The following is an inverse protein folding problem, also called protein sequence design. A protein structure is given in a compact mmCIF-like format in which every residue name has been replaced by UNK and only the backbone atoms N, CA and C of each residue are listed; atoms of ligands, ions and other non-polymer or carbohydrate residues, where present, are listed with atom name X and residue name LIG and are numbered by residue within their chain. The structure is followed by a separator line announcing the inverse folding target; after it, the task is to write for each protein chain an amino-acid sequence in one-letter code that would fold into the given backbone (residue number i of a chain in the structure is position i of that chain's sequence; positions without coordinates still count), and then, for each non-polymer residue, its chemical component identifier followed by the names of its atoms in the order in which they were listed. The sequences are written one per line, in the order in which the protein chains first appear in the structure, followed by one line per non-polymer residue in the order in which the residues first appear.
data_IF_956356601699
#
_entry.id   IF_956356601699
#
_cell.length_a   1.000
_cell.length_b   1.000
_cell.length_c   1.000
_cell.angle_alpha   90.00
_cell.angle_beta   90.00
_cell.angle_gamma   90.00
#
_symmetry.space_group_name_H-M   'P 1'
#
loop_
_entity.id
_entity.type
_entity.pdbx_description
1 polymer ?
#
# COMPACT_ATOMS: atom_id res chain seq x y z
N UNK A 1 9.97 12.76 -2.15
CA UNK A 1 8.64 13.14 -2.50
C UNK A 1 7.92 11.93 -1.64
N UNK A 2 7.02 12.24 -0.85
CA UNK A 2 5.83 11.27 -0.47
C UNK A 2 5.52 10.34 -1.76
N UNK A 3 4.99 9.34 -1.43
CA UNK A 3 4.96 8.00 -2.01
C UNK A 3 3.31 6.99 -1.11
N UNK A 4 2.42 6.99 -2.13
CA UNK A 4 1.39 6.09 -1.46
C UNK A 4 2.26 4.65 -1.49
N UNK A 5 1.67 3.69 -0.26
CA UNK A 5 2.26 2.09 -0.25
C UNK A 5 1.14 1.44 -1.66
N UNK A 6 0.10 2.17 -1.37
CA UNK A 6 -1.15 1.48 -2.48
C UNK A 6 -1.09 2.02 -3.98
N UNK A 7 -1.43 1.58 -4.93
CA UNK A 7 -1.21 1.87 -6.09
C UNK A 7 -1.49 0.62 -7.12
N UNK A 8 -2.04 1.36 -8.60
CA UNK A 8 -2.02 0.50 -9.89
C UNK A 8 -1.87 1.13 -10.73
N UNK A 9 -1.48 0.28 -11.62
CA UNK A 9 -0.87 0.54 -12.83
C UNK A 9 -1.32 -0.35 -13.93
N UNK A 10 -1.82 -0.26 -14.88
CA UNK A 10 -2.09 -0.89 -16.20
C UNK A 10 -1.93 -0.51 -17.50
N UNK A 11 -1.47 -1.35 -18.57
CA UNK A 11 -1.02 -1.18 -19.71
C UNK A 11 -1.42 -2.30 -20.56
N UNK A 12 -1.81 -2.06 -21.79
CA UNK A 12 -2.46 -2.88 -22.91
C UNK A 12 -1.49 -2.26 -24.42
N UNK A 13 -0.91 -3.30 -24.98
CA UNK A 13 -0.53 -2.86 -26.01
C UNK A 13 -0.55 -3.81 -26.97
N UNK A 14 -0.33 -3.43 -28.23
CA UNK A 14 -0.21 -4.74 -29.38
C UNK A 14 1.48 -4.57 -29.65
N UNK A 15 2.46 -5.46 -29.64
CA UNK A 15 3.96 -5.66 -29.82
C UNK A 15 3.91 -6.96 -30.17
N UNK A 16 4.64 -6.78 -31.31
CA UNK A 16 5.45 -8.21 -32.21
C UNK A 16 3.84 -9.05 -32.12
N UNK A 17 2.50 -8.59 -32.71
CA UNK A 17 1.94 -9.58 -33.29
C UNK A 17 0.91 -9.83 -31.95
N UNK A 18 1.73 -10.11 -31.18
CA UNK A 18 0.71 -10.12 -29.46
C UNK A 18 0.10 -9.05 -28.73
N UNK A 19 -1.36 -8.97 -28.22
CA UNK A 19 -1.81 -8.16 -27.45
C UNK A 19 -1.39 -8.85 -26.21
N UNK A 20 -0.76 -7.96 -25.53
CA UNK A 20 -0.01 -8.10 -24.23
C UNK A 20 -0.70 -6.90 -23.07
N UNK A 21 -1.12 -7.44 -21.93
CA UNK A 21 -1.92 -6.88 -20.51
C UNK A 21 -1.16 -6.94 -19.62
N UNK A 22 -0.49 -5.70 -18.94
CA UNK A 22 0.31 -6.00 -17.77
C UNK A 22 -0.72 -4.90 -16.68
N UNK A 23 -0.88 -5.76 -15.80
CA UNK A 23 -1.31 -4.92 -14.10
C UNK A 23 -0.46 -5.18 -13.21
N UNK A 24 -0.62 -3.99 -12.37
CA UNK A 24 0.41 -3.84 -11.61
C UNK A 24 -0.72 -3.44 -10.44
N UNK A 25 -0.48 -4.02 -8.97
CA UNK A 25 -1.08 -3.41 -7.82
C UNK A 25 -0.43 -3.74 -6.65
N UNK A 26 -0.23 -2.99 -5.73
CA UNK A 26 0.52 -2.78 -4.65
C UNK A 26 -0.89 -2.28 -3.32
N UNK A 27 -0.39 -3.41 -2.00
CA UNK A 27 -0.80 -3.26 -0.81
C UNK A 27 0.03 -3.02 0.12
N UNK A 28 -0.65 -2.19 0.87
CA UNK A 28 0.61 -1.82 2.49
C UNK A 28 0.75 -3.51 3.13
N UNK A 29 2.07 -3.79 3.06
CA UNK A 29 2.22 -4.65 3.42
C UNK A 29 3.59 -4.69 4.69
N UNK A 30 4.38 -5.30 5.17
CA UNK A 30 5.32 -4.87 6.64
C UNK A 30 6.83 -5.07 5.41
N UNK A 31 7.11 -5.68 4.32
CA UNK A 31 8.43 -6.36 4.05
C UNK A 31 7.67 -6.53 2.38
N UNK A 32 8.73 -5.88 1.36
CA UNK A 32 8.26 -6.56 0.17
C UNK A 32 8.02 -7.88 -0.42
N UNK A 33 7.01 -8.63 -0.82
CA UNK A 33 6.77 -9.40 -1.49
C UNK A 33 5.83 -9.47 -2.77
N UNK A 34 6.46 -10.19 -3.52
CA UNK A 34 6.21 -10.04 -5.25
C UNK A 34 5.39 -10.88 -5.15
N UNK A 35 4.22 -11.06 -6.63
CA UNK A 35 3.61 -12.76 -6.76
C UNK A 35 2.90 -12.13 -8.17
N UNK A 36 3.28 -13.19 -9.19
CA UNK A 36 3.03 -13.27 -10.33
C UNK A 36 1.43 -13.70 -10.66
N UNK A 37 0.73 -13.67 -11.31
CA UNK A 37 -0.30 -14.87 -11.95
C UNK A 37 -0.30 -14.79 -13.20
N UNK A 38 0.42 -15.40 -13.97
CA UNK A 38 0.90 -15.92 -15.28
C UNK A 38 -0.14 -17.01 -16.11
N UNK A 39 -0.33 -17.24 -17.43
CA UNK A 39 -0.49 -18.78 -17.66
C UNK A 39 0.48 -19.36 -17.79
N UNK A 40 0.24 -20.95 -17.55
CA UNK A 40 1.24 -21.48 -17.29
C UNK A 40 2.56 -22.11 -18.24
N UNK A 41 2.06 -21.25 -19.43
CA UNK A 41 2.73 -21.28 -20.71
C UNK A 41 3.95 -20.29 -20.47
N UNK A 42 3.63 -19.56 -19.87
CA UNK A 42 4.63 -18.52 -19.43
C UNK A 42 5.21 -18.41 -18.31
N UNK A 43 5.57 -19.35 -17.24
CA UNK A 43 6.27 -19.46 -16.50
C UNK A 43 7.29 -19.22 -15.90
N UNK A 44 7.98 -19.04 -17.26
CA UNK A 44 9.73 -18.61 -17.14
C UNK A 44 9.27 -16.81 -17.18
N UNK A 45 8.32 -16.30 -17.35
CA UNK A 45 8.48 -14.77 -16.99
C UNK A 45 8.11 -14.18 -15.38
N UNK A 46 8.58 -15.11 -14.88
CA UNK A 46 8.11 -14.66 -13.32
C UNK A 46 9.29 -14.30 -12.68
N UNK A 47 10.46 -15.09 -12.62
CA UNK A 47 11.78 -14.05 -12.53
C UNK A 47 12.42 -13.11 -12.74
N UNK A 48 11.80 -13.33 -14.43
CA UNK A 48 12.09 -12.13 -15.13
C UNK A 48 11.26 -10.73 -14.43
N UNK A 49 10.19 -10.70 -14.05
CA UNK A 49 9.01 -9.86 -14.10
C UNK A 49 9.54 -9.32 -12.42
N UNK A 50 9.74 -10.64 -11.21
CA UNK A 50 10.30 -10.34 -10.27
C UNK A 50 11.64 -9.32 -10.07
N UNK A 51 12.71 -9.68 -11.08
CA UNK A 51 13.55 -9.19 -10.97
C UNK A 51 13.54 -7.70 -11.52
N UNK A 52 12.29 -7.19 -13.12
CA UNK A 52 12.05 -5.99 -13.38
C UNK A 52 11.39 -5.37 -12.47
N UNK A 53 11.23 -5.40 -11.55
CA UNK A 53 10.64 -4.92 -10.39
C UNK A 53 10.72 -4.80 -8.97
N UNK A 54 12.11 -5.62 -8.64
CA UNK A 54 12.82 -5.53 -7.97
C UNK A 54 13.47 -3.75 -7.85
N UNK A 55 13.49 -3.82 -6.16
CA UNK A 55 13.86 -2.23 -6.10
C UNK A 55 12.76 -0.91 -6.40
N UNK A 56 11.87 -1.09 -6.77
CA UNK A 56 10.61 -0.06 -7.45
C UNK A 56 9.99 0.21 -6.37
N UNK A 57 9.81 -0.71 -5.25
CA UNK A 57 9.20 -0.45 -3.85
C UNK A 57 9.66 -0.76 -3.17
N UNK A 58 10.01 -0.08 -2.02
CA UNK A 58 10.85 -0.43 -0.48
C UNK A 58 10.25 -1.54 -0.20
N UNK A 59 9.26 -1.48 0.20
CA UNK A 59 7.79 -2.10 1.02
C UNK A 59 6.61 -2.43 0.49
N UNK A 60 6.02 -3.20 0.71
CA UNK A 60 4.50 -3.29 0.46
C UNK A 60 4.57 -5.03 -0.17
N UNK A 61 3.36 -5.68 -1.26
CA UNK A 61 2.73 -6.67 -1.39
C UNK A 61 2.43 -5.97 -3.21
N UNK A 62 3.71 -6.42 -4.14
CA UNK A 62 3.23 -6.30 -5.48
C UNK A 62 2.64 -7.22 -5.95
N UNK A 63 1.45 -7.29 -6.64
CA UNK A 63 0.78 -8.35 -7.50
C UNK A 63 0.91 -7.63 -8.98
N UNK A 64 1.10 -8.53 -9.86
CA UNK A 64 1.44 -8.69 -11.25
C UNK A 64 0.62 -9.29 -12.13
N UNK A 65 -0.35 -8.93 -12.70
CA UNK A 65 -1.29 -10.36 -14.07
C UNK A 65 -0.73 -9.70 -15.51
N UNK A 66 -0.13 -10.75 -16.20
CA UNK A 66 -0.06 -10.45 -17.59
C UNK A 66 -0.60 -11.59 -18.11
N UNK A 67 -1.31 -11.01 -18.85
CA UNK A 67 -2.08 -11.64 -20.04
C UNK A 67 -1.43 -11.41 -21.11
N UNK A 68 -1.32 -12.42 -22.26
CA UNK A 68 -0.35 -12.93 -23.61
C UNK A 68 -1.45 -13.12 -24.76
N UNK A 69 -2.54 -12.52 -25.36
CA UNK A 69 -2.89 -13.12 -27.09
C UNK A 69 -2.53 -12.85 -27.97
N UNK A 70 -1.79 -13.83 -28.63
CA UNK A 70 -1.00 -14.17 -29.55
C UNK A 70 -2.07 -13.76 -30.81
N UNK A 71 -2.39 -12.74 -31.70
CA UNK A 71 -3.17 -12.24 -32.35
C UNK A 71 -3.17 -13.11 -33.63
N UNK A 72 -2.03 -13.94 -34.37
CA UNK A 72 -2.10 -14.98 -35.17
C UNK A 72 -1.39 -16.25 -34.59
N UNK A 73 -2.28 -16.88 -34.90
CA UNK A 73 -2.19 -18.34 -34.61
C UNK A 73 -0.49 -18.68 -35.11
N UNK A 74 -0.14 -19.46 -33.63
CA UNK A 74 1.35 -19.79 -33.91
C UNK A 74 1.35 -21.00 -35.15
N UNK A 75 2.50 -20.58 -35.84
CA UNK A 75 2.58 -21.68 -36.84
C UNK A 75 2.38 -23.07 -35.98
N UNK A 76 1.74 -23.77 -36.85
CA UNK A 76 1.83 -24.99 -36.65
C UNK A 76 2.60 -26.04 -37.47
N UNK A 77 3.60 -26.42 -36.91
CA UNK A 77 4.44 -27.24 -37.11
C UNK A 77 4.20 -28.80 -37.39
N UNK A 78 3.68 -29.19 -38.86
CA UNK A 78 3.27 -30.64 -39.17
C UNK A 78 4.55 -31.28 -39.42
N UNK A 79 5.10 -32.45 -38.27
CA UNK A 79 5.83 -33.29 -38.53
C UNK A 79 5.77 -34.49 -38.87
N UNK A 80 6.61 -35.50 -39.59
CA UNK A 80 6.45 -37.20 -39.78
C UNK A 80 7.15 -37.74 -39.16
N UNK A 81 6.14 -38.93 -38.81
CA UNK A 81 7.55 -40.09 -37.83
C UNK A 81 8.18 -40.98 -38.87
N UNK A 82 8.95 -40.18 -39.23
CA UNK A 82 9.64 -41.20 -40.17
C UNK A 82 10.01 -43.15 -39.90
N UNK A 83 10.49 -42.94 -38.41
CA UNK A 83 10.57 -44.26 -38.27
C UNK A 83 9.15 -45.37 -37.82
N UNK A 84 7.67 -44.54 -38.06
CA UNK A 84 6.63 -44.89 -37.52
C UNK A 84 6.06 -45.55 -39.13
N UNK A 85 6.36 -44.35 -39.92
CA UNK A 85 5.98 -44.72 -41.19
C UNK A 85 6.95 -46.07 -41.96
N UNK A 86 8.17 -45.52 -41.88
CA UNK A 86 9.30 -46.93 -42.72
C UNK A 86 8.64 -48.45 -41.89
N UNK A 87 8.48 -48.59 -40.28
CA UNK A 87 7.90 -49.88 -39.97
C UNK A 87 6.64 -50.16 -40.63
N UNK A 88 5.59 -49.53 -41.29
CA UNK A 88 4.64 -49.82 -41.61
C UNK A 88 4.19 -50.25 -42.35
N UNK A 89 5.58 -49.63 -43.71
CA UNK A 89 5.88 -49.55 -45.10
C UNK A 89 6.53 -51.25 -44.99
N UNK A 90 7.37 -51.83 -44.00
CA UNK A 90 8.38 -52.53 -44.37
C UNK A 90 7.08 -54.20 -43.62
N UNK A 91 6.48 -53.93 -42.59
CA UNK A 91 5.02 -54.98 -42.49
C UNK A 91 4.48 -54.99 -43.57
N UNK A 92 3.49 -53.77 -44.38
CA UNK A 92 3.01 -54.14 -45.27
C UNK A 92 3.71 -54.83 -46.47
N UNK A 93 5.38 -54.39 -46.53
CA UNK A 93 5.84 -55.41 -47.28
C UNK A 93 6.06 -57.16 -46.74
N UNK A 94 6.18 -57.78 -46.08
CA UNK A 94 5.76 -58.32 -45.47
C UNK A 94 4.89 -59.13 -45.35
N UNK A 95 3.53 -58.80 -45.13
CA UNK A 95 2.38 -59.34 -45.07
C UNK A 95 1.89 -59.47 -46.76
N UNK A 96 2.59 -58.59 -47.70
CA UNK A 96 2.33 -59.06 -49.30
C UNK A 96 2.99 -60.43 -49.88
N UNK A 97 4.50 -60.48 -49.10
CA UNK A 97 5.22 -61.50 -49.11
C UNK A 97 5.12 -62.77 -49.02
N UNK A 98 4.29 -62.49 -47.49
CA UNK A 98 4.11 -63.62 -46.84
C UNK A 98 2.42 -64.21 -47.16
N UNK A 99 1.63 -63.34 -47.25
CA UNK A 99 0.30 -63.91 -47.93
C UNK A 99 -0.07 -63.97 -49.18
N UNK A 100 0.51 -63.28 -50.09
CA UNK A 100 0.72 -62.98 -51.49
C UNK A 100 -0.47 -62.25 -52.11
N UNK A 101 -1.20 -60.90 -50.89
CA UNK A 101 -1.68 -59.77 -51.09
C UNK A 101 -1.03 -59.07 -51.97
N UNK A 102 -2.17 -58.28 -52.61
CA UNK A 102 -1.49 -57.41 -53.53
C UNK A 102 -1.35 -56.15 -52.63
N UNK A 103 -0.05 -55.24 -52.54
CA UNK A 103 0.73 -54.07 -52.15
C UNK A 103 0.56 -53.11 -53.07
N UNK A 104 -0.64 -52.06 -52.72
CA UNK A 104 -1.24 -51.29 -53.54
C UNK A 104 -1.61 -49.88 -52.71
N UNK A 105 -0.09 -49.87 -51.82
CA UNK A 105 -0.20 -48.70 -50.87
C UNK A 105 -0.25 -47.63 -51.72
N UNK A 106 -0.94 -46.37 -51.00
CA UNK A 106 -1.56 -45.28 -51.24
C UNK A 106 -1.05 -44.03 -49.87
N UNK A 107 -1.12 -43.11 -49.98
CA UNK A 107 -0.52 -41.93 -49.10
C UNK A 107 -1.92 -41.79 -48.36
N UNK A 108 -2.87 -41.52 -48.81
CA UNK A 108 -4.01 -42.00 -48.26
C UNK A 108 -4.46 -43.01 -46.85
N UNK A 109 -3.81 -44.01 -47.16
CA UNK A 109 -3.53 -44.94 -46.27
C UNK A 109 -2.54 -45.00 -45.01
N UNK A 110 -1.67 -44.43 -45.54
CA UNK A 110 -0.52 -44.17 -44.20
C UNK A 110 -1.04 -42.86 -43.64
N UNK A 111 -1.72 -41.94 -43.83
CA UNK A 111 -2.10 -40.67 -43.36
C UNK A 111 -3.09 -41.46 -42.07
N UNK A 112 -3.80 -42.38 -42.79
CA UNK A 112 -4.92 -42.89 -41.49
C UNK A 112 -4.59 -43.29 -40.47
N UNK A 113 -3.15 -43.86 -40.39
CA UNK A 113 -2.42 -44.09 -39.12
C UNK A 113 -2.46 -43.43 -38.13
N UNK A 114 -2.56 -43.79 -36.79
CA UNK A 114 -2.95 -42.82 -35.83
C UNK A 114 -1.04 -42.38 -35.59
N UNK A 115 -0.60 -41.31 -34.74
CA UNK A 115 0.37 -41.06 -34.72
C UNK A 115 1.73 -40.21 -35.94
N UNK A 116 1.27 -40.96 -37.19
CA UNK A 116 2.16 -40.52 -38.06
C UNK A 116 2.82 -38.98 -38.22
N UNK A 117 1.57 -38.24 -38.11
CA UNK A 117 1.91 -36.91 -37.57
C UNK A 117 1.78 -36.45 -36.56
N UNK A 118 2.87 -35.85 -36.33
CA UNK A 118 3.16 -35.05 -34.84
C UNK A 118 2.70 -33.45 -34.99
N UNK A 119 1.52 -32.86 -34.50
CA UNK A 119 1.48 -31.44 -34.86
C UNK A 119 1.94 -30.58 -33.45
N UNK A 120 3.15 -29.78 -33.88
CA UNK A 120 3.75 -29.27 -32.55
C UNK A 120 3.60 -27.62 -33.05
N UNK A 121 3.16 -27.11 -31.81
CA UNK A 121 3.13 -25.74 -32.10
C UNK A 121 4.53 -25.20 -31.95
N UNK A 122 4.77 -24.31 -32.42
CA UNK A 122 6.09 -23.55 -32.43
C UNK A 122 6.77 -23.07 -30.96
N UNK A 123 7.73 -23.09 -30.50
CA UNK A 123 8.20 -22.80 -29.28
C UNK A 123 8.26 -21.56 -29.37
N UNK A 124 7.04 -20.80 -28.80
CA UNK A 124 7.61 -19.09 -28.64
C UNK A 124 9.08 -18.70 -28.54
N UNK A 125 9.59 -17.99 -28.91
CA UNK A 125 10.94 -17.58 -28.18
C UNK A 125 11.17 -16.75 -27.37
N UNK A 126 11.30 -17.20 -25.79
CA UNK A 126 11.22 -16.48 -24.58
C UNK A 126 11.86 -15.10 -24.49
N UNK A 127 12.78 -14.74 -25.58
CA UNK A 127 13.62 -13.74 -25.40
C UNK A 127 12.82 -12.61 -25.91
N UNK A 128 12.36 -12.82 -27.17
CA UNK A 128 11.10 -12.12 -28.08
C UNK A 128 9.99 -11.55 -26.66
N UNK A 129 9.27 -12.56 -26.32
CA UNK A 129 8.25 -12.86 -25.67
C UNK A 129 8.60 -11.65 -24.44
N UNK A 130 9.82 -11.64 -23.71
CA UNK A 130 10.34 -10.41 -22.84
C UNK A 130 10.36 -9.80 -23.01
N UNK A 131 11.16 -9.35 -24.20
CA UNK A 131 11.21 -7.80 -24.55
C UNK A 131 10.08 -7.44 -25.07
N UNK A 132 9.21 -7.94 -25.57
CA UNK A 132 7.28 -7.26 -25.63
C UNK A 132 6.78 -7.19 -24.44
N UNK A 133 6.87 -8.33 -23.64
CA UNK A 133 6.53 -8.32 -22.25
C UNK A 133 6.84 -6.69 -21.46
N UNK A 134 7.91 -6.70 -21.34
CA UNK A 134 9.11 -5.48 -20.99
C UNK A 134 8.71 -4.48 -21.16
N UNK A 135 8.51 -3.86 -22.47
CA UNK A 135 8.00 -2.47 -22.64
C UNK A 135 6.51 -2.30 -21.84
N UNK A 136 5.83 -3.55 -22.14
CA UNK A 136 4.33 -3.16 -21.66
C UNK A 136 4.19 -3.03 -19.96
N UNK A 137 5.03 -4.08 -19.58
CA UNK A 137 5.52 -3.66 -18.16
C UNK A 137 5.98 -2.55 -17.36
N UNK A 138 6.55 -2.09 -18.73
CA UNK A 138 7.27 -0.49 -18.15
C UNK A 138 6.35 0.60 -18.19
N UNK A 139 5.28 0.78 -19.19
CA UNK A 139 4.60 1.43 -19.31
C UNK A 139 3.31 1.05 -18.23
N UNK A 140 3.15 0.40 -17.79
CA UNK A 140 2.45 -0.23 -16.34
C UNK A 140 2.65 -0.03 -14.93
N UNK A 141 4.52 0.33 -14.88
CA UNK A 141 5.23 0.72 -14.24
C UNK A 141 5.18 2.25 -14.15
N UNK A 142 5.40 2.84 -15.28
CA UNK A 142 4.92 4.65 -15.27
C UNK A 142 3.70 4.45 -15.08
N UNK A 143 2.82 4.13 -15.21
CA UNK A 143 1.17 4.65 -14.58
C UNK A 143 1.53 4.17 -13.28
N UNK A 144 1.49 3.31 -12.70
CA UNK A 144 1.83 2.58 -11.26
C UNK A 144 2.34 3.68 -10.27
N UNK A 145 3.93 4.07 -11.08
CA UNK A 145 4.37 5.49 -9.95
C UNK A 145 3.64 6.42 -9.94
N UNK A 146 3.16 7.14 -10.91
CA UNK A 146 2.21 8.36 -11.24
C UNK A 146 1.00 8.05 -10.54
N UNK A 147 1.00 7.25 -10.21
CA UNK A 147 -0.70 7.05 -9.21
C UNK A 147 -0.32 7.33 -7.74
N UNK A 148 0.79 6.56 -7.44
CA UNK A 148 1.49 6.50 -5.76
C UNK A 148 2.09 8.06 -5.85
N UNK A 149 2.39 8.60 -6.80
CA UNK A 149 2.71 10.26 -6.25
C UNK A 149 1.77 11.02 -6.07
N UNK A 150 0.87 10.72 -7.19
CA UNK A 150 -0.51 11.85 -7.21
C UNK A 150 -1.41 11.22 -5.39
N UNK A 151 -1.48 9.86 -5.52
CA UNK A 151 -2.01 9.99 -4.21
C UNK A 151 -1.14 10.04 -2.80
N UNK A 152 -0.07 10.21 -2.62
CA UNK A 152 1.17 10.77 -2.13
C UNK A 152 1.17 11.57 -1.51
N UNK A 153 0.76 12.69 -2.56
CA UNK A 153 0.61 14.07 -2.43
C UNK A 153 -0.88 14.66 -1.52
N UNK A 154 -1.79 13.96 -1.75
CA UNK A 154 -3.13 13.81 -1.31
C UNK A 154 -3.07 13.27 0.31
N UNK A 155 -2.38 12.25 0.38
CA UNK A 155 -2.23 12.14 1.95
C UNK A 155 -1.62 13.09 2.25
N UNK A 156 -0.72 13.27 1.79
CA UNK A 156 0.36 14.82 2.13
C UNK A 156 -0.88 15.84 2.83
N UNK A 157 -1.48 16.67 1.74
CA UNK A 157 -2.33 17.48 2.12
C UNK A 157 -3.50 17.24 2.95
N UNK A 158 -3.77 15.48 3.36
CA UNK A 158 -4.77 15.70 4.25
C UNK A 158 -4.14 15.76 5.55
N UNK A 159 -3.22 14.73 5.77
CA UNK A 159 -2.04 15.19 6.66
C UNK A 159 -2.11 16.70 7.72
N UNK A 160 -1.28 17.69 6.39
CA UNK A 160 -1.31 18.59 7.12
C UNK A 160 -2.91 19.45 7.42
N UNK A 161 -3.59 19.51 6.82
CA UNK A 161 -4.68 19.81 7.17
C UNK A 161 -5.35 19.69 8.71
N UNK A 162 -5.27 18.20 8.90
CA UNK A 162 -5.44 17.70 10.12
C UNK A 162 -4.84 18.09 11.37
N UNK A 163 -3.28 18.60 10.91
CA UNK A 163 -2.07 19.60 11.89
C UNK A 163 -2.70 20.96 12.17
N UNK A 164 -3.22 21.40 11.12
CA UNK A 164 -4.05 22.94 11.70
C UNK A 164 -4.68 22.38 12.22
N UNK A 165 -5.88 21.51 12.23
CA UNK A 165 -6.84 21.54 13.13
C UNK A 165 -6.40 21.47 14.73
N UNK A 166 -5.63 20.66 15.06
CA UNK A 166 -4.99 20.43 15.86
C UNK A 166 -4.39 21.63 16.45
N UNK A 167 -3.63 22.29 15.81
CA UNK A 167 -3.27 23.12 16.26
C UNK A 167 -4.14 24.22 16.95
N UNK A 168 -5.16 24.35 15.96
CA UNK A 168 -6.06 25.23 16.16
C UNK A 168 -7.31 25.08 17.61
N UNK A 169 -7.25 23.50 17.83
CA UNK A 169 -7.98 23.22 19.48
C UNK A 169 -6.56 23.13 20.27
N UNK A 170 -5.37 23.52 20.25
CA UNK A 170 -4.62 23.28 21.04
C UNK A 170 -4.44 25.01 21.43
N UNK A 171 -4.56 26.14 20.53
CA UNK A 171 -4.73 27.77 20.75
C UNK A 171 -5.90 27.50 21.43
N UNK A 172 -7.09 27.12 21.70
CA UNK A 172 -8.04 27.56 22.57
C UNK A 172 -7.60 26.97 23.48
N UNK A 173 -7.09 25.75 23.85
CA UNK A 173 -6.78 25.10 24.91
C UNK A 173 -6.14 26.01 26.30
N UNK A 174 -5.18 26.74 24.96
CA UNK A 174 -3.96 27.48 25.69
C UNK A 174 -4.71 29.21 26.58
N UNK A 175 -5.60 29.47 25.47
CA UNK A 175 -6.61 30.60 25.64
C UNK A 175 -7.61 30.19 27.26
N UNK A 176 -8.01 29.29 26.83
CA UNK A 176 -9.20 28.69 27.98
C UNK A 176 -8.33 28.28 29.44
N UNK A 177 -7.33 27.30 29.62
CA UNK A 177 -6.85 26.83 30.34
C UNK A 177 -6.51 27.72 32.02
N UNK A 178 -6.24 29.39 31.62
CA UNK A 178 -6.19 30.18 32.88
C UNK A 178 -7.15 30.66 33.23
N UNK A 179 -8.41 30.47 32.43
CA UNK A 179 -9.98 31.24 32.80
C UNK A 179 -10.44 30.69 34.05
N UNK A 180 -9.83 28.77 33.19
CA UNK A 180 -10.47 27.69 34.51
C UNK A 180 -10.05 27.75 35.48
N UNK A 181 -8.83 28.34 35.90
CA UNK A 181 -8.05 28.55 37.03
C UNK A 181 -8.64 29.97 38.04
N UNK A 182 -8.94 31.09 37.45
CA UNK A 182 -10.14 32.07 37.64
C UNK A 182 -11.58 31.41 37.98
N UNK A 183 -12.11 30.75 37.68
CA UNK A 183 -13.45 30.51 38.05
C UNK A 183 -13.29 29.50 38.81
N UNK A 184 -12.40 28.95 39.27
CA UNK A 184 -12.09 27.50 39.99
C UNK A 184 -12.09 28.69 41.47
N UNK A 185 -11.21 29.46 41.10
CA UNK A 185 -10.98 30.59 42.73
C UNK A 185 -12.22 30.90 42.74
N UNK A 186 -13.08 31.83 41.74
CA UNK A 186 -14.51 32.00 42.23
C UNK A 186 -15.60 31.69 43.11
N UNK A 187 -15.59 30.00 42.31
CA UNK A 187 -16.31 28.65 43.20
C UNK A 187 -15.98 28.74 44.54
N UNK A 188 -14.55 28.61 44.28
CA UNK A 188 -13.92 27.94 45.91
C UNK A 188 -14.40 29.14 47.30
N UNK A 189 -14.03 30.26 46.59
CA UNK A 189 -14.61 31.32 47.66
C UNK A 189 -16.03 31.66 47.83
N UNK A 190 -17.14 31.34 46.95
CA UNK A 190 -18.61 31.36 46.92
C UNK A 190 -18.81 30.60 47.95
N UNK A 191 -17.92 29.03 47.90
CA UNK A 191 -18.42 28.08 48.84
C UNK A 191 -17.94 27.86 50.31
N UNK A 192 -17.03 28.49 50.10
CA UNK A 192 -16.13 29.07 51.46
C UNK A 192 -17.17 29.80 52.29
N UNK A 193 -17.44 31.00 51.71
CA UNK A 193 -18.32 31.76 52.49
C UNK A 193 -19.31 31.33 52.87
N UNK A 194 -20.32 30.47 51.86
CA UNK A 194 -21.52 29.99 52.32
C UNK A 194 -21.14 28.56 53.82
N UNK A 195 -20.07 28.36 53.65
CA UNK A 195 -20.40 27.13 54.71
C UNK A 195 -19.63 27.67 56.09
N UNK A 196 -18.64 28.93 56.11
CA UNK A 196 -18.15 29.35 57.16
C UNK A 196 -18.68 30.24 58.03
N UNK A 197 -19.92 30.75 57.41
CA UNK A 197 -21.03 32.50 57.98
C UNK A 197 -20.46 33.13 58.92
N UNK A 198 -19.43 32.96 60.19
CA UNK A 198 -19.01 33.93 60.55
C UNK A 198 -17.51 33.06 60.91
N UNK A 199 -16.68 32.69 60.66
CA UNK A 199 -15.29 31.88 60.83
C UNK A 199 -14.71 33.13 60.29
N UNK A 200 -13.59 33.24 60.56
CA UNK A 200 -12.30 33.77 59.78
C UNK A 200 -12.04 32.92 59.18
N UNK A 201 -11.93 33.13 57.64
CA UNK A 201 -11.30 32.72 56.09
C UNK A 201 -9.62 32.88 56.05
N UNK A 202 -9.14 32.17 56.57
CA UNK A 202 -7.63 31.91 56.25
C UNK A 202 -7.05 32.14 54.93
N UNK A 203 -7.18 33.41 54.27
CA UNK A 203 -7.02 34.07 53.18
C UNK A 203 -6.27 33.18 52.77
N UNK A 204 -4.35 33.39 52.94
CA UNK A 204 -3.40 32.30 52.57
C UNK A 204 -3.13 30.54 52.45
N UNK A 205 -4.72 29.89 53.13
CA UNK A 205 -4.69 28.87 52.54
C UNK A 205 -5.44 29.09 51.70
N UNK A 206 -6.32 29.64 51.31
CA UNK A 206 -7.03 29.87 50.09
C UNK A 206 -6.43 29.78 48.90
N UNK A 207 -5.40 30.92 48.90
CA UNK A 207 -4.04 31.22 48.13
C UNK A 207 -3.18 29.56 48.04
N UNK A 208 -3.16 29.30 48.79
CA UNK A 208 -2.45 28.23 48.83
C UNK A 208 -2.92 26.91 47.94
N UNK A 209 -4.26 26.58 48.27
CA UNK A 209 -4.98 25.26 47.36
C UNK A 209 -5.26 25.92 45.89
N UNK A 210 -5.57 27.27 45.91
CA UNK A 210 -5.33 27.83 44.53
C UNK A 210 -4.34 27.55 43.90
N UNK A 211 -2.93 28.00 44.36
CA UNK A 211 -2.00 27.36 43.43
C UNK A 211 -1.57 25.92 43.05
N UNK A 212 -1.64 25.06 44.03
CA UNK A 212 -2.00 23.47 43.99
C UNK A 212 -2.74 23.39 43.04
N UNK A 213 -3.91 24.07 43.03
CA UNK A 213 -4.77 23.72 41.35
C UNK A 213 -4.37 24.08 40.36
N UNK A 214 -4.05 25.41 40.45
CA UNK A 214 -3.12 25.89 39.56
C UNK A 214 -2.26 24.92 38.98
N UNK A 215 -1.33 24.65 39.50
CA UNK A 215 -0.43 23.76 38.77
C UNK A 215 -0.75 22.18 38.45
N UNK A 216 -1.69 21.81 39.13
CA UNK A 216 -2.77 20.45 39.00
C UNK A 216 -2.94 20.28 37.59
N UNK A 217 -3.83 21.62 36.90
CA UNK A 217 -4.72 21.66 35.77
C UNK A 217 -3.40 22.19 34.74
N UNK A 218 -1.96 22.92 35.02
CA UNK A 218 -1.22 23.49 34.37
C UNK A 218 -1.29 22.17 32.90
N UNK A 219 -1.36 23.05 31.66
CA UNK A 219 -1.45 22.19 30.61
C UNK A 219 -0.25 22.86 29.61
N UNK A 220 0.29 23.43 29.96
CA UNK A 220 1.47 24.75 28.72
C UNK A 220 2.89 23.76 28.68
N UNK A 221 3.35 22.63 29.33
CA UNK A 221 4.11 22.25 29.04
C UNK A 221 3.78 21.17 27.64
N UNK A 222 2.82 20.50 28.10
CA UNK A 222 2.05 19.33 26.76
C UNK A 222 1.13 20.51 25.90
N UNK A 223 0.67 21.29 25.72
CA UNK A 223 0.70 22.53 24.63
C UNK A 223 1.96 22.72 24.08
N UNK A 224 2.87 23.01 24.92
CA UNK A 224 4.61 23.59 23.76
C UNK A 224 4.77 22.28 23.50
N UNK A 225 4.89 20.46 23.98
CA UNK A 225 5.33 19.66 23.04
C UNK A 225 4.68 19.13 22.26
N UNK A 226 3.29 19.12 22.20
CA UNK A 226 2.30 18.89 21.11
C UNK A 226 2.67 19.73 19.96
N UNK A 227 2.67 21.08 20.02
CA UNK A 227 3.38 22.09 19.18
C UNK A 227 4.44 22.00 18.20
N UNK A 228 5.26 20.97 19.45
CA UNK A 228 6.41 20.55 19.06
C UNK A 228 6.87 19.98 17.90
N UNK A 229 6.03 18.34 18.22
CA UNK A 229 5.65 17.16 17.79
C UNK A 229 4.93 17.36 16.31
N UNK A 230 4.23 18.00 16.23
CA UNK A 230 3.58 18.94 14.91
C UNK A 230 4.43 19.35 14.08
N UNK A 231 5.52 20.01 14.46
CA UNK A 231 5.81 21.36 13.83
C UNK A 231 7.53 19.74 13.41
N UNK A 232 7.91 19.29 14.29
CA UNK A 232 8.43 17.74 13.62
C UNK A 232 7.48 17.13 12.11
N UNK A 233 6.45 16.36 12.40
CA UNK A 233 5.78 15.94 11.61
C UNK A 233 5.18 16.89 10.37
N UNK A 234 5.43 17.73 10.30
CA UNK A 234 5.66 18.63 9.15
C UNK A 234 6.55 19.20 8.21
N UNK A 235 7.54 18.85 9.24
CA UNK A 235 9.09 18.58 9.06
C UNK A 235 9.94 17.52 7.80
N UNK A 236 9.20 15.96 8.69
CA UNK A 236 9.38 14.69 7.81
C UNK A 236 8.43 14.38 6.83
N UNK A 237 7.33 15.62 6.53
CA UNK A 237 6.12 15.10 5.53
C UNK A 237 6.90 15.99 4.18
N UNK A 238 8.08 16.62 4.63
CA UNK A 238 8.76 17.62 3.49
C UNK A 238 9.56 16.72 3.43
N UNK A 239 10.05 15.99 4.27
CA UNK A 239 11.58 14.63 4.01
C UNK A 239 11.66 13.76 2.71
N UNK A 240 12.95 13.32 1.63
CA UNK A 240 12.98 12.74 1.07
C UNK A 240 13.26 11.20 1.52
N UNK A 241 13.52 11.39 2.74
CA UNK A 241 14.08 9.94 3.65
C UNK A 241 12.48 9.20 3.72
N UNK A 242 13.32 7.90 4.17
CA UNK A 242 12.00 6.88 4.54
C UNK A 242 11.80 7.16 6.25
N UNK A 243 10.39 7.68 6.28
CA UNK A 243 10.19 8.40 7.59
C UNK A 243 8.93 7.83 8.60
N UNK A 244 8.65 6.65 8.28
CA UNK A 244 7.30 6.14 8.86
C UNK A 244 7.25 5.61 9.95
N UNK A 245 8.66 5.61 10.05
CA UNK A 245 8.31 5.15 11.97
C UNK A 245 8.90 5.61 12.70
N UNK A 246 9.81 6.82 12.42
CA UNK A 246 9.29 8.25 12.70
C UNK A 246 8.47 8.81 12.73
N UNK A 247 7.35 8.95 11.98
CA UNK A 247 5.88 9.66 11.96
C UNK A 247 5.19 8.59 12.76
N UNK A 248 5.54 7.52 13.28
CA UNK A 248 4.37 6.66 13.96
C UNK A 248 4.97 6.90 15.31
N UNK A 249 6.42 7.00 15.58
CA UNK A 249 6.82 7.40 17.34
C UNK A 249 6.02 9.44 17.20
N UNK A 250 6.46 9.55 16.17
CA UNK A 250 5.28 11.02 16.88
C UNK A 250 4.45 11.68 16.77
N UNK A 251 3.25 10.47 16.32
CA UNK A 251 1.90 10.02 16.73
C UNK A 251 1.40 9.42 17.81
N UNK A 252 2.71 8.37 18.57
CA UNK A 252 2.14 8.21 19.82
C UNK A 252 2.48 9.50 20.67
N UNK A 253 4.13 9.92 20.49
CA UNK A 253 3.66 11.34 21.60
C UNK A 253 2.66 12.38 21.40
N UNK A 254 2.07 12.47 20.01
CA UNK A 254 1.24 13.15 19.98
C UNK A 254 0.10 13.08 21.46
N UNK A 255 -0.55 11.82 20.81
CA UNK A 255 -1.57 11.05 21.52
C UNK A 255 -1.20 10.96 23.16
N UNK A 256 0.16 11.03 23.52
CA UNK A 256 0.33 11.04 24.82
C UNK A 256 0.29 12.24 25.54
N UNK A 257 0.51 13.87 24.96
CA UNK A 257 0.48 14.78 25.65
C UNK A 257 -1.01 15.22 25.25
N UNK A 258 -1.75 14.38 24.32
CA UNK A 258 -3.16 14.97 24.55
C UNK A 258 -4.06 14.30 25.64
N UNK A 259 -3.31 13.16 25.66
CA UNK A 259 -4.19 12.17 27.22
C UNK A 259 -3.96 12.57 28.36
N UNK A 260 -2.62 13.85 28.36
CA UNK A 260 -2.12 14.16 29.49
C UNK A 260 -2.85 15.54 29.60
N UNK A 261 -3.13 16.43 28.86
CA UNK A 261 -4.28 17.51 28.92
C UNK A 261 -5.77 17.15 29.23
N UNK A 262 -5.69 15.67 28.51
CA UNK A 262 -7.65 15.58 28.81
C UNK A 262 -7.63 14.97 30.92
N UNK A 263 -6.24 14.68 31.02
CA UNK A 263 -6.55 13.91 32.61
C UNK A 263 -6.05 15.11 33.27
N UNK A 264 -5.61 16.38 33.00
CA UNK A 264 -5.46 17.57 33.73
C UNK A 264 -6.49 18.38 33.80
N UNK A 265 -7.29 18.39 32.34
CA UNK A 265 -8.67 19.34 32.06
C UNK A 265 -10.12 18.89 33.37
N UNK A 266 -10.23 19.80 33.83
CA UNK A 266 -11.66 20.08 34.61
C UNK A 266 -12.59 20.71 34.18
N UNK A 267 -12.53 21.19 32.56
CA UNK A 267 -13.39 22.27 31.98
C UNK A 267 -14.14 21.33 31.10
N UNK A 268 -14.86 21.28 30.80
CA UNK A 268 -16.05 20.28 29.48
C UNK A 268 -15.21 20.92 28.20
N UNK A 269 -15.18 22.40 27.86
CA UNK A 269 -14.65 22.79 26.75
C UNK A 269 -13.57 22.22 26.18
N UNK A 270 -12.06 22.44 27.67
CA UNK A 270 -11.18 21.64 27.01
C UNK A 270 -11.34 20.35 27.03
N UNK A 271 -11.65 19.78 28.00
CA UNK A 271 -12.31 18.11 26.96
C UNK A 271 -13.06 17.53 26.03
N UNK A 272 -13.49 18.72 25.43
CA UNK A 272 -14.13 18.51 24.37
C UNK A 272 -13.04 18.84 23.30
N UNK A 273 -12.32 19.81 23.04
CA UNK A 273 -11.01 19.97 22.54
C UNK A 273 -9.90 19.21 22.24
N UNK A 274 -9.60 18.16 23.14
CA UNK A 274 -9.09 17.31 23.60
C UNK A 274 -9.30 15.85 23.11
N UNK A 275 -10.98 15.73 22.94
CA UNK A 275 -11.53 14.35 22.13
C UNK A 275 -11.37 14.84 20.26
N UNK A 276 -11.57 16.24 20.29
CA UNK A 276 -11.17 16.53 18.43
C UNK A 276 -9.55 16.12 18.39
N UNK A 277 -8.83 16.84 18.88
CA UNK A 277 -7.37 16.41 19.13
C UNK A 277 -7.28 15.16 18.72
N UNK A 278 -7.61 14.03 19.72
CA UNK A 278 -7.81 12.46 19.51
C UNK A 278 -7.80 11.86 18.11
N UNK A 279 -9.77 12.63 18.04
CA UNK A 279 -10.02 12.03 16.72
C UNK A 279 -8.92 12.19 15.33
N UNK A 280 -8.23 14.04 14.92
CA UNK A 280 -7.21 13.92 14.41
C UNK A 280 -6.29 12.95 14.12
N UNK A 281 -5.48 12.93 15.98
CA UNK A 281 -4.69 11.90 15.71
C UNK A 281 -4.55 10.62 15.11
N UNK A 282 -5.70 10.24 15.21
CA UNK A 282 -5.71 8.43 14.88
C UNK A 282 -6.63 8.69 13.42
N UNK A 283 -6.91 9.80 13.10
CA UNK A 283 -7.49 9.97 11.21
C UNK A 283 -5.65 10.00 10.51
N UNK A 284 -4.83 11.12 11.38
CA UNK A 284 -2.98 11.08 10.94
C UNK A 284 -2.44 9.59 11.14
N UNK A 285 -2.37 9.02 11.94
CA UNK A 285 -1.75 7.68 12.20
C UNK A 285 -2.48 6.87 11.53
N UNK A 286 -3.53 6.44 10.61
CA UNK A 286 -4.26 5.58 9.51
C UNK A 286 -3.65 5.81 8.09
N UNK A 287 -3.53 7.40 8.06
CA UNK A 287 -3.04 8.17 6.86
C UNK A 287 -1.35 7.57 6.59
N UNK A 288 -1.02 7.87 8.27
CA UNK A 288 0.56 7.40 7.96
C UNK A 288 1.45 6.38 7.34
N UNK A 289 0.00 5.33 8.00
CA UNK A 289 0.48 3.55 7.63
C UNK A 289 0.55 3.69 6.25
N UNK A 290 0.43 4.70 5.64
CA UNK A 290 -0.13 4.33 3.77
C UNK A 290 1.27 5.40 3.14
N UNK A 291 1.98 5.80 3.78
CA UNK A 291 3.12 7.01 3.77
C UNK A 291 4.52 5.83 3.19
N UNK A 292 4.87 6.06 2.20
CA UNK A 292 6.04 5.39 1.83
C UNK A 292 7.08 7.05 1.57
#
# INVERSE_FOLDING_TARGET
MIKSMTGYGRSQQLVDGMNIMVEIKSVNHRYFEFSSKLSRSYGFLDEKLKSFFNGKLARGKMECYVQIEAVEEPDTIISLNHNLVKGYLEAYKELSETFGLENNIKVSDISRVSDIFTIRKQTADEDKIWAAVSVVAQAALDGFISMREREGARLKADVLSRLDNIISNVEFVEERSPQTVVEYNEKLLSRLRELLSDAHIDEQRILTEAAIFADKIAVAEETVRLRSHVSQLRLFLESDEAIGKKMDFLVQELNREANTIGSKAQDVEIARRVVDIKAEIEKIREQIQNIE
#
